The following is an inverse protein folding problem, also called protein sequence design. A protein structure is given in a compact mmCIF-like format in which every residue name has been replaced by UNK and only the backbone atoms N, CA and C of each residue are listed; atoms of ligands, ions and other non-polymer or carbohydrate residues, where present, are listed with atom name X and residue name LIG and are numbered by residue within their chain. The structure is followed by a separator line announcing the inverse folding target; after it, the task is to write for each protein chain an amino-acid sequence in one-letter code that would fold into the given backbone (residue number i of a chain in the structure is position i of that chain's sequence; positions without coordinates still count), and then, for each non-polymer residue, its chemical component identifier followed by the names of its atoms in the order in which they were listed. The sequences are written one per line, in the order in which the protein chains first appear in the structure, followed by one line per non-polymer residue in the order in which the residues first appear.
data_IF_597759122741
#
_entry.id   IF_597759122741
#
_cell.length_a   1.000
_cell.length_b   1.000
_cell.length_c   1.000
_cell.angle_alpha   90.00
_cell.angle_beta   90.00
_cell.angle_gamma   90.00
#
_symmetry.space_group_name_H-M   'P 1'
#
loop_
_entity.id
_entity.type
_entity.pdbx_description
1 polymer ?
#
# COMPACT_ATOMS: atom_id res chain seq x y z
N UNK A 1 -15.72 8.85 -9.63
CA UNK A 1 -14.94 9.06 -8.54
C UNK A 1 -15.15 9.34 -7.38
N UNK A 2 -15.20 8.63 -6.31
CA UNK A 2 -15.57 8.54 -4.63
C UNK A 2 -14.83 9.58 -4.12
N UNK A 3 -15.47 10.33 -3.21
CA UNK A 3 -14.56 11.35 -2.68
C UNK A 3 -14.02 10.54 -1.37
N UNK A 4 -12.87 11.46 -0.59
CA UNK A 4 -12.09 10.73 0.49
C UNK A 4 -12.63 11.18 1.72
N UNK A 5 -12.63 10.41 2.68
CA UNK A 5 -13.35 10.72 3.84
C UNK A 5 -12.78 11.72 4.68
N UNK A 6 -13.54 12.77 5.33
CA UNK A 6 -13.21 13.94 5.90
C UNK A 6 -11.57 13.81 7.29
N UNK A 7 -11.60 12.87 7.64
CA UNK A 7 -10.61 12.02 8.56
C UNK A 7 -9.50 11.47 7.74
N UNK A 8 -9.91 10.62 6.53
CA UNK A 8 -8.58 10.01 5.87
C UNK A 8 -7.94 11.90 5.05
N UNK A 9 -8.65 12.50 4.72
CA UNK A 9 -8.11 13.65 4.38
C UNK A 9 -7.43 15.02 5.50
N UNK A 10 -7.91 14.76 6.33
CA UNK A 10 -6.79 15.59 7.13
C UNK A 10 -5.54 15.17 7.52
N UNK A 11 -5.08 13.70 7.95
CA UNK A 11 -3.49 13.20 7.40
C UNK A 11 -3.04 14.31 6.21
N UNK A 12 -3.59 14.15 5.00
CA UNK A 12 -2.82 15.00 4.24
C UNK A 12 -2.36 16.09 4.50
N UNK A 13 -3.90 16.82 4.95
CA UNK A 13 -3.61 18.36 4.86
C UNK A 13 -2.97 18.92 6.77
N UNK A 14 -2.59 17.52 7.14
CA UNK A 14 -1.02 17.69 8.52
C UNK A 14 0.26 17.67 8.11
N UNK A 15 0.25 16.57 6.99
CA UNK A 15 1.47 16.29 7.04
C UNK A 15 2.70 17.31 6.09
N UNK A 16 3.56 16.96 6.78
CA UNK A 16 4.72 17.77 6.78
C UNK A 16 6.10 17.30 6.54
N UNK A 17 7.63 18.05 6.45
CA UNK A 17 8.55 16.38 6.08
C UNK A 17 9.14 16.29 7.59
N UNK A 18 8.84 17.10 8.58
CA UNK A 18 9.42 16.84 10.20
C UNK A 18 8.50 15.95 10.46
N UNK A 19 7.24 15.70 9.52
CA UNK A 19 5.82 14.95 10.32
C UNK A 19 4.97 14.47 9.45
N UNK A 20 5.75 13.39 8.91
CA UNK A 20 5.53 12.67 7.80
C UNK A 20 3.63 11.48 8.31
N UNK A 21 3.20 11.40 8.07
CA UNK A 21 1.82 10.99 8.19
C UNK A 21 1.35 9.55 7.93
N UNK A 22 2.48 9.06 7.24
CA UNK A 22 2.10 7.40 7.31
C UNK A 22 2.93 6.21 8.06
N UNK A 23 2.05 5.45 8.05
CA UNK A 23 2.22 4.35 9.11
C UNK A 23 2.93 3.25 8.48
N UNK A 24 4.06 2.48 9.33
CA UNK A 24 5.09 1.53 8.95
C UNK A 24 4.81 0.11 9.35
N UNK A 25 4.66 -0.75 9.09
CA UNK A 25 4.96 -2.37 9.72
C UNK A 25 6.01 -3.13 9.43
N UNK A 26 6.49 -3.49 10.53
CA UNK A 26 7.17 -5.09 10.00
C UNK A 26 6.67 -6.32 10.37
N UNK A 27 6.62 -6.96 8.98
CA UNK A 27 5.89 -8.28 9.31
C UNK A 27 7.41 -9.28 9.09
N UNK A 28 7.23 -10.25 9.26
CA UNK A 28 8.47 -11.51 9.54
C UNK A 28 7.95 -12.76 8.88
N UNK A 29 7.94 -13.19 7.73
CA UNK A 29 7.15 -14.63 7.22
C UNK A 29 8.30 -15.57 7.04
N UNK A 30 7.91 -16.84 6.81
CA UNK A 30 8.69 -17.81 6.31
C UNK A 30 8.42 -18.58 5.48
N UNK A 31 9.25 -19.05 4.14
CA UNK A 31 8.30 -19.31 2.91
C UNK A 31 7.78 -20.64 2.86
N UNK A 32 6.59 -21.18 2.49
CA UNK A 32 5.52 -21.64 2.42
C UNK A 32 6.08 -22.81 2.02
N UNK A 33 5.80 -24.14 2.82
CA UNK A 33 6.40 -25.39 2.43
C UNK A 33 5.80 -25.91 1.02
N UNK A 34 6.82 -26.16 0.44
CA UNK A 34 7.50 -26.84 -0.75
C UNK A 34 7.48 -25.71 -2.12
N UNK A 35 7.37 -24.11 -1.55
CA UNK A 35 7.93 -23.10 -2.33
C UNK A 35 9.14 -23.88 -3.24
N UNK A 36 8.87 -22.99 -4.54
CA UNK A 36 9.74 -22.62 -5.62
C UNK A 36 11.40 -22.20 -5.14
N UNK A 37 12.46 -21.84 -5.57
CA UNK A 37 13.97 -21.15 -5.57
C UNK A 37 12.84 -20.25 -6.13
N UNK A 38 12.34 -19.94 -7.05
CA UNK A 38 11.77 -18.80 -7.55
C UNK A 38 10.39 -18.26 -6.76
N UNK A 39 10.13 -18.90 -5.74
CA UNK A 39 9.17 -18.28 -5.07
C UNK A 39 9.00 -16.43 -5.07
N UNK A 40 10.36 -15.74 -4.23
CA UNK A 40 10.48 -14.27 -3.94
C UNK A 40 10.17 -13.19 -5.34
N UNK A 41 10.78 -14.24 -6.51
CA UNK A 41 10.85 -13.19 -8.06
C UNK A 41 9.50 -13.44 -8.34
N UNK A 42 8.73 -14.55 -8.58
CA UNK A 42 7.57 -14.16 -8.54
C UNK A 42 5.95 -13.82 -8.11
N UNK A 43 6.39 -13.58 -6.75
CA UNK A 43 5.94 -13.03 -5.98
C UNK A 43 5.75 -11.56 -6.07
N UNK A 44 6.99 -11.13 -6.53
CA UNK A 44 7.39 -9.36 -6.92
C UNK A 44 6.82 -9.59 -7.80
N UNK A 45 7.40 -10.58 -9.16
CA UNK A 45 6.53 -10.33 -10.25
C UNK A 45 4.96 -10.33 -10.59
N UNK A 46 4.42 -10.76 -10.07
CA UNK A 46 2.54 -10.57 -9.54
C UNK A 46 2.71 -9.38 -8.89
N UNK A 47 3.10 -8.75 -7.81
CA UNK A 47 2.94 -7.53 -7.23
C UNK A 47 3.02 -6.30 -8.28
N UNK A 48 4.02 -6.49 -9.44
CA UNK A 48 3.94 -5.33 -10.19
C UNK A 48 3.01 -5.45 -10.96
N UNK A 49 3.00 -6.52 -12.09
CA UNK A 49 1.95 -7.00 -12.86
C UNK A 49 0.61 -6.28 -11.81
N UNK A 50 0.39 -6.24 -11.29
CA UNK A 50 -1.39 -5.19 -10.58
C UNK A 50 -1.38 -4.34 -11.06
N UNK A 51 -2.10 -4.22 -11.49
CA UNK A 51 -2.62 -2.62 -12.75
C UNK A 51 -3.91 -2.28 -11.60
N UNK A 52 -4.75 -2.70 -11.24
CA UNK A 52 -5.98 -2.24 -10.40
C UNK A 52 -5.93 -1.51 -9.16
N UNK A 53 -6.08 0.03 -9.31
CA UNK A 53 -6.00 1.15 -8.33
C UNK A 53 -7.10 0.97 -7.10
N UNK A 54 -6.92 -0.28 -6.02
CA UNK A 54 -7.64 -0.11 -5.21
C UNK A 54 -8.26 1.26 -4.33
N UNK A 55 -9.30 1.12 -3.91
CA UNK A 55 -9.52 2.17 -2.92
C UNK A 55 -9.04 2.01 -1.78
N UNK A 56 -8.26 3.11 -0.79
CA UNK A 56 -9.00 4.58 -1.51
C UNK A 56 -8.36 5.14 -2.08
N UNK A 57 -7.22 4.64 -3.22
CA UNK A 57 -6.34 5.51 -3.90
C UNK A 57 -6.97 5.94 -5.40
N UNK A 58 -7.86 5.70 -5.69
CA UNK A 58 -8.69 5.59 -6.17
C UNK A 58 -9.82 6.77 -6.69
N UNK A 59 -9.84 7.34 -4.97
CA UNK A 59 -10.32 8.39 -5.04
C UNK A 59 -9.99 9.77 -5.21
N UNK A 60 -10.97 10.54 -5.23
CA UNK A 60 -10.99 12.32 -5.06
C UNK A 60 -10.73 12.84 -4.21
N UNK A 61 -9.42 13.94 -3.85
CA UNK A 61 -9.45 14.96 -2.89
C UNK A 61 -10.39 16.01 -2.97
N UNK A 62 -10.80 16.79 -2.27
CA UNK A 62 -12.09 17.50 -2.67
C UNK A 62 -11.92 18.85 -3.50
#
# INVERSE_FOLDING_TARGET
MKRLGTLDASWLAVESEDTPMHVGNMQIFSLPEGAPDTYLRDLVTSMKETGEIAPPWCYKLA
#
